data_IF_058284107979
#
_entry.id   IF_058284107979
#
_cell.length_a   1.000
_cell.length_b   1.000
_cell.length_c   1.000
_cell.angle_alpha   90.00
_cell.angle_beta   90.00
_cell.angle_gamma   90.00
#
_symmetry.space_group_name_H-M   'P 1'
#
loop_
_entity.id
_entity.type
_entity.pdbx_description
1 polymer ?
#
# COMPACT_ATOMS: atom_id res chain seq x y z
N UNK A 1 18.39 -14.81 -18.22
CA UNK A 1 17.89 -13.33 -18.06
C UNK A 1 16.74 -13.47 -18.45
N UNK A 2 16.08 -12.28 -18.43
CA UNK A 2 14.10 -12.70 -18.61
C UNK A 2 14.50 -11.67 -19.86
N UNK A 3 13.42 -12.33 -20.73
CA UNK A 3 13.25 -11.57 -22.14
C UNK A 3 12.97 -9.98 -22.32
N UNK A 4 12.92 -9.45 -23.85
CA UNK A 4 12.09 -8.08 -23.62
C UNK A 4 10.90 -8.18 -23.21
N UNK A 5 10.12 -7.09 -22.36
CA UNK A 5 9.09 -7.43 -22.00
C UNK A 5 7.66 -7.85 -22.89
N UNK A 6 7.90 -6.83 -24.36
CA UNK A 6 7.27 -6.92 -24.94
C UNK A 6 7.09 -8.28 -25.97
N UNK A 7 8.01 -9.06 -25.79
CA UNK A 7 8.37 -10.04 -26.82
C UNK A 7 8.18 -11.59 -25.89
N UNK A 8 7.68 -11.31 -24.62
CA UNK A 8 7.59 -12.45 -23.81
C UNK A 8 6.14 -12.87 -23.31
N UNK A 9 5.66 -13.92 -23.59
CA UNK A 9 4.21 -14.44 -23.18
C UNK A 9 4.54 -14.62 -21.45
N UNK A 10 2.91 -15.03 -21.30
CA UNK A 10 2.53 -15.81 -19.58
C UNK A 10 3.18 -16.84 -19.33
N UNK A 11 2.98 -17.70 -20.41
CA UNK A 11 3.43 -19.34 -20.31
C UNK A 11 5.06 -18.99 -20.37
N UNK A 12 5.83 -18.07 -21.27
CA UNK A 12 7.28 -18.23 -20.88
C UNK A 12 8.34 -17.45 -19.90
N UNK A 13 7.58 -16.63 -18.89
CA UNK A 13 8.05 -15.91 -17.60
C UNK A 13 7.46 -17.15 -16.86
N UNK A 14 6.69 -17.85 -17.24
CA UNK A 14 5.81 -18.86 -15.58
C UNK A 14 6.29 -20.35 -16.14
N UNK A 15 7.12 -20.74 -17.08
CA UNK A 15 8.69 -21.38 -17.31
C UNK A 15 9.48 -21.16 -16.34
N UNK A 16 9.98 -19.40 -16.69
CA UNK A 16 11.28 -19.22 -16.62
C UNK A 16 11.19 -19.25 -14.89
N UNK A 17 9.61 -18.78 -14.06
CA UNK A 17 9.86 -18.77 -12.84
C UNK A 17 10.13 -20.53 -12.15
N UNK A 18 9.31 -20.92 -12.61
CA UNK A 18 9.02 -22.69 -12.15
C UNK A 18 10.67 -23.27 -12.49
N UNK A 19 11.61 -22.86 -13.48
CA UNK A 19 13.07 -23.10 -13.82
C UNK A 19 13.85 -22.69 -12.79
N UNK A 20 13.73 -20.82 -13.03
CA UNK A 20 14.18 -20.45 -11.66
C UNK A 20 14.02 -21.31 -9.92
N UNK A 21 13.01 -21.70 -10.39
CA UNK A 21 12.44 -21.88 -8.42
C UNK A 21 12.92 -23.60 -8.35
N UNK A 22 12.72 -24.06 -9.41
CA UNK A 22 13.53 -25.37 -9.60
C UNK A 22 15.14 -25.36 -9.25
N UNK A 23 16.08 -24.69 -9.78
CA UNK A 23 17.08 -24.47 -10.00
C UNK A 23 18.02 -24.49 -8.59
N UNK A 24 17.21 -23.48 -7.84
CA UNK A 24 17.46 -23.07 -6.51
C UNK A 24 17.27 -23.96 -5.23
N UNK A 25 16.60 -25.04 -5.43
CA UNK A 25 15.20 -25.68 -4.68
C UNK A 25 14.38 -24.85 -3.79
N UNK A 26 13.95 -23.88 -4.41
CA UNK A 26 13.11 -23.02 -3.84
C UNK A 26 11.26 -23.37 -3.80
N UNK A 27 11.02 -23.49 -2.34
CA UNK A 27 9.15 -23.60 -2.74
C UNK A 27 8.38 -22.67 -1.99
N UNK A 28 7.58 -21.55 -2.99
CA UNK A 28 7.34 -20.56 -2.58
C UNK A 28 6.20 -21.02 -1.01
N UNK A 29 6.38 -19.64 -0.01
CA UNK A 29 5.61 -19.76 0.88
C UNK A 29 4.63 -19.10 1.11
N UNK A 30 3.59 -19.96 1.54
CA UNK A 30 2.00 -19.13 1.50
C UNK A 30 2.20 -18.29 2.46
N UNK A 31 2.85 -18.57 3.65
CA UNK A 31 2.84 -17.51 5.19
C UNK A 31 3.21 -16.27 4.51
N UNK A 32 4.33 -15.85 3.53
CA UNK A 32 5.01 -14.87 3.09
C UNK A 32 4.49 -14.51 1.77
N UNK A 33 3.22 -14.73 1.57
CA UNK A 33 2.53 -14.34 0.47
C UNK A 33 3.19 -14.50 -0.71
N UNK A 34 3.98 -15.79 -0.94
CA UNK A 34 5.11 -15.66 -2.18
C UNK A 34 4.25 -15.73 -3.21
N UNK A 35 3.70 -14.61 -4.24
CA UNK A 35 3.32 -14.86 -5.44
C UNK A 35 3.59 -14.26 -6.20
N UNK A 36 5.01 -14.76 -7.14
CA UNK A 36 5.32 -14.21 -8.44
C UNK A 36 4.45 -13.64 -9.41
N UNK A 37 5.08 -12.12 -10.08
CA UNK A 37 4.09 -12.10 -10.73
C UNK A 37 4.25 -13.00 -12.56
N UNK A 38 3.39 -13.54 -13.19
CA UNK A 38 4.19 -14.20 -14.34
C UNK A 38 3.18 -13.37 -15.41
N UNK A 39 2.87 -12.63 -15.75
CA UNK A 39 1.44 -11.67 -16.12
C UNK A 39 2.49 -10.99 -17.12
N UNK A 40 3.58 -10.74 -18.34
CA UNK A 40 3.72 -9.55 -18.53
C UNK A 40 2.98 -8.12 -18.84
N UNK A 41 1.89 -7.97 -18.81
CA UNK A 41 0.84 -7.04 -19.08
C UNK A 41 1.08 -6.26 -17.45
N UNK A 42 0.97 -7.19 -17.05
CA UNK A 42 0.41 -6.55 -15.61
C UNK A 42 1.70 -5.87 -14.88
N UNK A 43 3.14 -6.41 -15.64
CA UNK A 43 4.44 -6.17 -15.29
C UNK A 43 4.55 -4.74 -16.58
N UNK A 44 4.35 -4.91 -17.70
CA UNK A 44 4.23 -3.45 -18.43
C UNK A 44 3.44 -2.10 -17.84
N UNK A 45 2.09 -2.34 -17.41
CA UNK A 45 1.20 -1.84 -16.69
C UNK A 45 1.79 -1.13 -15.97
N UNK A 46 2.54 -1.39 -14.69
CA UNK A 46 3.34 -1.36 -13.70
C UNK A 46 4.45 -0.18 -14.31
N UNK A 47 5.07 -0.73 -15.09
CA UNK A 47 6.26 0.35 -15.72
C UNK A 47 5.72 1.34 -16.29
N UNK A 48 4.86 1.39 -16.93
CA UNK A 48 4.92 2.45 -17.61
C UNK A 48 4.06 3.53 -16.40
N UNK A 49 3.60 3.43 -15.57
CA UNK A 49 3.08 4.09 -14.45
C UNK A 49 4.33 5.32 -13.64
N UNK A 50 5.83 4.74 -13.80
CA UNK A 50 6.92 4.57 -13.46
C UNK A 50 7.78 5.75 -14.91
N UNK A 51 8.82 6.86 -14.46
CA UNK A 51 9.19 7.81 -14.64
C UNK A 51 10.39 7.22 -14.97
N UNK A 52 11.03 7.14 -16.14
CA UNK A 52 12.73 6.62 -16.15
C UNK A 52 13.22 7.97 -15.14
N UNK A 53 14.75 6.93 -15.10
CA UNK A 53 15.59 7.56 -14.16
C UNK A 53 14.94 7.93 -12.80
N UNK A 54 14.26 7.57 -12.35
CA UNK A 54 13.32 7.72 -10.87
C UNK A 54 14.21 6.61 -10.11
N UNK A 55 14.32 7.04 -8.86
CA UNK A 55 14.79 6.32 -7.68
C UNK A 55 13.64 5.33 -6.95
N UNK A 56 13.61 4.04 -6.76
CA UNK A 56 12.55 3.15 -6.86
C UNK A 56 12.91 2.34 -5.25
N UNK A 57 11.44 2.06 -4.74
CA UNK A 57 11.74 1.30 -3.31
C UNK A 57 10.51 -0.11 -3.86
N UNK A 58 11.37 -1.24 -3.77
CA UNK A 58 10.39 -2.35 -3.96
C UNK A 58 10.22 -3.04 -2.84
N UNK A 59 9.06 -3.60 -2.58
CA UNK A 59 9.08 -4.45 -1.15
C UNK A 59 8.25 -5.89 -1.68
N UNK A 60 9.36 -6.88 -1.05
CA UNK A 60 9.42 -8.17 -1.51
C UNK A 60 9.88 -8.41 -2.94
N UNK A 61 11.32 -8.31 -3.25
CA UNK A 61 12.37 -8.93 -4.59
C UNK A 61 11.61 -10.20 -5.19
N UNK A 62 11.51 -11.01 -4.09
CA UNK A 62 10.89 -12.37 -4.99
C UNK A 62 11.96 -12.81 -5.75
N UNK A 63 11.66 -13.39 -6.85
CA UNK A 63 13.13 -14.44 -7.76
C UNK A 63 13.44 -13.26 -8.37
N UNK A 64 13.22 -12.06 -8.33
CA UNK A 64 13.87 -10.54 -8.85
C UNK A 64 13.40 -10.05 -10.19
N UNK A 65 11.96 -11.01 -10.62
CA UNK A 65 11.33 -10.36 -11.91
C UNK A 65 11.07 -9.16 -12.30
N UNK A 66 10.00 -8.77 -11.19
CA UNK A 66 9.50 -7.03 -11.53
C UNK A 66 10.50 -5.64 -11.08
N UNK A 67 11.65 -6.66 -10.34
CA UNK A 67 13.14 -5.94 -9.89
C UNK A 67 13.61 -5.43 -11.19
N UNK A 68 13.95 -6.53 -12.11
CA UNK A 68 14.69 -6.86 -13.71
C UNK A 68 13.95 -6.17 -14.69
N UNK A 69 12.80 -5.51 -14.42
CA UNK A 69 12.33 -4.83 -15.77
C UNK A 69 12.42 -3.23 -14.95
N UNK A 70 12.26 -3.19 -13.59
CA UNK A 70 12.81 -2.11 -13.10
C UNK A 70 14.03 -1.61 -13.17
N UNK A 71 14.86 -2.26 -13.49
CA UNK A 71 16.47 -1.84 -13.06
C UNK A 71 16.33 -0.80 -15.10
N UNK A 72 15.57 -1.99 -15.90
CA UNK A 72 16.23 -1.37 -16.93
C UNK A 72 15.88 0.31 -16.95
N UNK A 73 15.01 0.48 -16.44
CA UNK A 73 14.69 2.21 -16.68
C UNK A 73 15.09 2.93 -15.44
N UNK A 74 14.85 2.38 -14.30
CA UNK A 74 15.53 3.03 -13.26
C UNK A 74 16.64 3.98 -12.90
N UNK A 75 16.65 4.65 -12.21
CA UNK A 75 18.33 5.27 -11.90
C UNK A 75 18.87 4.42 -10.82
N UNK A 76 18.21 4.12 -9.85
CA UNK A 76 18.85 3.34 -8.39
C UNK A 76 16.90 2.39 -8.43
N UNK A 77 17.58 1.38 -7.96
CA UNK A 77 15.99 0.54 -7.19
C UNK A 77 17.37 -0.39 -5.71
N UNK A 78 16.19 -0.10 -5.27
CA UNK A 78 16.60 -0.22 -3.60
C UNK A 78 15.15 -1.47 -3.54
N UNK A 79 15.62 -3.13 -3.07
CA UNK A 79 14.74 -3.73 -2.86
C UNK A 79 14.58 -4.61 -1.94
N UNK A 80 13.51 -4.77 -0.92
CA UNK A 80 13.68 -5.37 0.41
C UNK A 80 12.97 -6.89 0.23
N UNK A 81 14.06 -7.85 0.68
CA UNK A 81 13.28 -9.44 1.04
C UNK A 81 13.59 -9.65 2.04
N UNK A 82 12.75 -10.72 2.78
CA UNK A 82 12.79 -10.91 4.24
C UNK A 82 13.32 -12.74 3.74
N UNK A 83 13.03 -13.28 2.79
CA UNK A 83 13.59 -14.48 2.39
C UNK A 83 14.49 -15.37 2.24
N UNK A 84 16.01 -15.23 3.15
CA UNK A 84 17.35 -15.08 2.67
C UNK A 84 17.39 -16.47 1.28
N UNK A 85 16.33 -17.59 1.11
CA UNK A 85 16.61 -17.78 -0.25
C UNK A 85 16.22 -17.41 -1.53
N UNK A 86 14.97 -16.43 -1.51
CA UNK A 86 15.18 -15.48 -2.53
C UNK A 86 15.93 -14.59 -2.54
N UNK A 87 16.80 -13.86 -1.81
CA UNK A 87 17.87 -12.77 -1.79
C UNK A 87 18.77 -13.98 -2.52
N UNK A 88 19.60 -14.72 -2.06
CA UNK A 88 19.94 -15.69 -3.05
C UNK A 88 19.95 -15.61 -4.50
N UNK A 89 18.78 -16.27 -4.85
CA UNK A 89 18.02 -16.22 -6.33
C UNK A 89 18.23 -14.80 -7.00
N UNK A 90 17.52 -13.73 -6.33
CA UNK A 90 17.96 -12.72 -6.87
C UNK A 90 18.99 -11.90 -7.39
N UNK A 91 19.76 -12.32 -6.28
CA UNK A 91 21.22 -11.97 -6.23
C UNK A 91 22.16 -12.14 -7.35
N UNK A 92 21.70 -13.77 -7.79
CA UNK A 92 22.40 -13.98 -8.84
C UNK A 92 22.07 -13.64 -10.39
N UNK A 93 20.12 -13.36 -10.57
CA UNK A 93 19.05 -12.91 -11.41
C UNK A 93 19.54 -11.71 -11.80
N UNK A 94 20.11 -10.68 -10.79
CA UNK A 94 19.93 -9.38 -10.68
C UNK A 94 21.99 -9.14 -10.90
N UNK A 95 22.34 -9.92 -11.06
CA UNK A 95 24.49 -9.79 -10.70
C UNK A 95 24.94 -8.44 -11.44
N UNK A 96 24.33 -8.46 -12.90
CA UNK A 96 24.54 -7.51 -13.61
C UNK A 96 23.85 -6.09 -13.55
N UNK A 97 23.11 -5.98 -12.91
CA UNK A 97 22.48 -4.35 -12.65
C UNK A 97 22.83 -3.83 -11.60
N UNK A 98 24.06 -3.25 -11.79
CA UNK A 98 24.90 -2.15 -10.44
C UNK A 98 23.45 -1.05 -9.81
N UNK A 99 22.95 -0.81 -10.85
CA UNK A 99 21.96 -0.01 -10.39
C UNK A 99 20.73 -0.61 -9.56
N UNK A 100 20.74 -1.92 -9.07
CA UNK A 100 19.87 -2.80 -7.72
C UNK A 100 20.68 -3.23 -6.60
N UNK A 101 19.91 -2.72 -5.35
CA UNK A 101 20.62 -2.65 -3.94
C UNK A 101 19.21 -3.78 -3.74
N UNK A 102 19.84 -4.71 -2.72
CA UNK A 102 18.93 -5.73 -2.38
C UNK A 102 19.11 -5.98 -0.85
N UNK A 103 18.20 -5.45 -0.12
CA UNK A 103 18.14 -5.40 0.95
C UNK A 103 17.52 -6.75 2.15
N UNK A 104 18.59 -7.22 2.83
CA UNK A 104 18.35 -8.30 3.98
C UNK A 104 17.35 -7.46 4.75
N UNK A 105 15.96 -8.15 4.89
CA UNK A 105 15.16 -7.48 6.23
C UNK A 105 13.77 -7.66 6.19
N UNK A 106 13.07 -7.46 6.95
CA UNK A 106 11.77 -7.12 7.40
C UNK A 106 11.60 -5.79 6.65
N UNK A 107 10.79 -5.47 5.95
CA UNK A 107 10.06 -4.50 5.52
C UNK A 107 9.23 -3.48 6.47
N UNK A 108 8.82 -3.76 7.43
CA UNK A 108 7.98 -3.25 8.33
C UNK A 108 9.27 -2.48 9.30
N UNK A 109 10.31 -3.34 9.46
CA UNK A 109 11.37 -3.28 10.54
C UNK A 109 12.60 -2.39 10.21
N UNK A 110 12.92 -2.37 8.71
CA UNK A 110 14.47 -1.71 8.20
C UNK A 110 13.56 -0.22 8.26
N UNK A 111 14.79 0.82 7.97
CA UNK A 111 14.63 2.17 7.68
C UNK A 111 14.55 2.14 6.12
N UNK A 112 13.66 2.77 6.00
CA UNK A 112 13.63 2.78 4.06
C UNK A 112 14.49 3.75 3.38
N UNK A 113 15.11 3.65 2.19
CA UNK A 113 16.00 5.29 1.67
C UNK A 113 14.68 6.26 0.73
N UNK A 114 15.07 7.15 0.68
CA UNK A 114 14.18 8.33 0.21
C UNK A 114 14.40 8.35 -1.05
N UNK A 115 13.18 8.09 -1.91
CA UNK A 115 13.15 7.31 -3.10
C UNK A 115 11.30 8.23 -3.57
N UNK A 116 11.46 8.11 -5.14
CA UNK A 116 10.78 8.61 -5.99
C UNK A 116 9.32 7.99 -5.96
N UNK A 117 9.31 6.78 -5.83
CA UNK A 117 8.44 5.50 -6.11
C UNK A 117 8.30 4.64 -5.26
N UNK A 118 7.20 4.38 -4.62
CA UNK A 118 7.42 2.59 -4.33
C UNK A 118 6.54 1.63 -4.99
N UNK A 119 7.33 0.95 -6.01
CA UNK A 119 6.86 -0.10 -6.61
C UNK A 119 6.59 -0.92 -6.47
N UNK A 120 5.61 -2.31 -6.01
CA UNK A 120 5.42 -3.50 -5.20
C UNK A 120 4.14 -4.54 -5.39
N UNK A 121 5.09 -5.51 -5.90
CA UNK A 121 3.47 -6.33 -5.64
C UNK A 121 3.50 -6.90 -3.71
N UNK A 122 2.79 -6.11 -3.12
CA UNK A 122 2.80 -6.15 -2.15
C UNK A 122 2.61 -7.57 -0.67
N UNK A 123 2.88 -7.59 -0.43
CA UNK A 123 3.11 -8.82 0.78
C UNK A 123 1.39 -9.17 1.41
N UNK A 124 0.30 -9.65 1.02
CA UNK A 124 -0.81 -9.57 0.83
C UNK A 124 -0.74 -9.77 2.33
N UNK A 125 -0.17 -10.73 3.81
CA UNK A 125 -0.18 -10.50 5.12
C UNK A 125 0.07 -9.31 6.10
N UNK A 126 0.64 -8.42 5.55
CA UNK A 126 1.45 -7.17 5.91
C UNK A 126 1.15 -5.23 5.24
N UNK A 127 0.14 -5.79 3.92
CA UNK A 127 -0.04 -4.69 3.34
C UNK A 127 -0.68 -3.27 3.79
N UNK A 128 -1.44 -3.57 4.72
CA UNK A 128 -1.76 -2.30 5.18
C UNK A 128 -0.69 -1.60 6.37
N UNK A 129 -0.29 -2.39 7.16
CA UNK A 129 0.90 -1.77 8.22
C UNK A 129 1.67 -1.17 6.98
N UNK A 130 2.23 -1.62 6.08
CA UNK A 130 3.16 -1.39 4.93
C UNK A 130 2.98 0.61 4.57
N UNK A 131 1.11 -0.01 3.86
CA UNK A 131 0.68 1.17 3.61
C UNK A 131 0.85 2.28 4.32
N UNK A 132 0.70 2.53 5.69
CA UNK A 132 0.89 3.10 6.97
C UNK A 132 2.13 3.68 7.09
N UNK A 133 3.36 2.82 6.52
CA UNK A 133 4.75 3.02 6.62
C UNK A 133 4.90 3.95 5.83
N UNK A 134 4.20 3.97 4.42
CA UNK A 134 4.64 4.23 3.47
C UNK A 134 4.24 6.16 3.43
N UNK A 135 3.00 6.20 4.33
CA UNK A 135 2.63 7.55 4.59
C UNK A 135 3.51 7.83 5.25
N UNK A 136 4.20 7.27 6.60
CA UNK A 136 5.14 7.84 7.82
C UNK A 136 6.18 8.21 7.26
N UNK A 137 6.58 7.52 5.77
CA UNK A 137 8.30 8.16 5.44
C UNK A 137 7.82 9.15 3.90
N UNK A 138 6.46 9.33 3.63
CA UNK A 138 5.94 10.85 3.10
C UNK A 138 6.84 10.01 1.68
N UNK A 139 6.56 8.73 0.79
CA UNK A 139 6.87 8.58 -0.28
C UNK A 139 5.71 9.41 -0.96
N UNK A 140 6.05 9.42 -2.34
CA UNK A 140 5.49 10.92 -3.07
C UNK A 140 4.67 9.90 -4.10
N UNK A 141 4.98 8.83 -4.81
CA UNK A 141 4.31 8.19 -5.51
C UNK A 141 4.21 6.51 -5.28
N UNK A 142 3.54 5.91 -5.58
CA UNK A 142 3.51 4.31 -5.37
C UNK A 142 2.29 3.58 -6.58
N UNK A 143 3.12 2.57 -7.22
CA UNK A 143 2.29 1.52 -7.78
C UNK A 143 2.17 0.66 -7.29
N UNK A 144 1.06 -0.07 -6.71
CA UNK A 144 1.17 -1.00 -5.89
C UNK A 144 -0.10 -2.11 -6.67
N UNK A 145 0.27 -3.30 -6.46
CA UNK A 145 -0.49 -4.56 -6.23
C UNK A 145 -1.05 -5.00 -4.92
N UNK A 146 -1.86 -5.06 -4.94
CA UNK A 146 -2.71 -5.32 -3.59
C UNK A 146 -4.21 -6.23 -3.51
N UNK A 147 -4.22 -7.43 -3.07
CA UNK A 147 -5.53 -8.04 -2.66
C UNK A 147 -7.08 -7.16 -3.02
N UNK A 148 -7.48 -7.71 -3.92
CA UNK A 148 -9.01 -7.08 -4.35
C UNK A 148 -9.49 -6.13 -3.13
N UNK A 149 -9.92 -6.48 -2.13
CA UNK A 149 -10.46 -6.31 -0.69
C UNK A 149 -9.92 -5.33 -0.28
N UNK A 150 -8.30 -5.22 -0.40
CA UNK A 150 -8.01 -4.12 0.49
C UNK A 150 -7.78 -3.08 -0.38
N UNK A 151 -7.56 -3.15 -1.88
CA UNK A 151 -7.93 -1.76 -2.83
C UNK A 151 -9.13 -1.27 -2.75
N UNK A 152 -10.47 -2.27 -2.78
CA UNK A 152 -12.01 -1.63 -2.49
C UNK A 152 -11.53 -1.02 -1.14
N UNK A 153 -11.23 -1.12 0.13
CA UNK A 153 -11.21 -0.46 0.98
C UNK A 153 -10.35 0.57 0.88
N UNK A 154 -9.28 0.46 0.67
CA UNK A 154 -8.68 1.74 -0.04
C UNK A 154 -9.33 3.09 -0.92
N UNK A 155 -10.00 2.50 -1.78
CA UNK A 155 -10.68 3.34 -2.93
C UNK A 155 -12.48 3.53 -1.92
N UNK A 156 -12.83 3.11 -1.06
CA UNK A 156 -14.00 3.28 -0.41
C UNK A 156 -14.49 4.46 0.26
N UNK A 157 -15.56 5.24 0.02
CA UNK A 157 -16.11 6.15 -0.10
C UNK A 157 -17.36 6.06 1.38
N UNK A 158 -17.39 7.00 2.01
CA UNK A 158 -18.32 7.07 2.88
C UNK A 158 -19.74 6.61 2.89
N UNK A 159 -20.22 5.55 3.78
CA UNK A 159 -21.03 4.70 3.84
C UNK A 159 -20.75 3.84 3.13
N UNK A 160 -19.95 3.48 2.58
CA UNK A 160 -20.16 2.08 1.78
C UNK A 160 -19.30 0.59 3.27
N UNK A 161 -19.70 -0.65 2.77
CA UNK A 161 -19.47 -1.59 3.42
C UNK A 161 -17.27 -2.17 4.23
N UNK A 162 -16.81 -1.45 3.03
CA UNK A 162 -15.47 -1.16 3.06
C UNK A 162 -14.97 -0.27 3.28
N UNK A 163 -15.87 1.42 3.87
CA UNK A 163 -15.11 2.48 4.30
C UNK A 163 -14.84 2.13 5.75
N UNK A 164 -13.92 2.30 6.10
CA UNK A 164 -12.78 2.35 7.49
C UNK A 164 -11.88 3.34 7.87
N UNK A 165 -11.07 2.67 8.92
CA UNK A 165 -9.89 3.70 8.92
C UNK A 165 -8.89 3.94 8.00
N UNK A 166 -8.30 2.37 7.21
CA UNK A 166 -7.15 2.61 6.49
C UNK A 166 -8.05 3.62 5.19
N UNK A 167 -9.37 3.32 4.71
CA UNK A 167 -9.60 4.59 3.79
C UNK A 167 -9.57 5.88 4.22
N UNK A 168 -9.70 6.12 4.93
CA UNK A 168 -9.52 7.72 5.44
C UNK A 168 -8.12 7.83 5.41
N UNK A 169 -7.29 7.49 6.24
CA UNK A 169 -5.64 7.77 6.09
C UNK A 169 -4.71 7.52 5.19
N UNK A 170 -5.14 6.65 4.41
CA UNK A 170 -4.44 6.81 2.82
C UNK A 170 -5.32 7.47 1.59
N UNK A 171 -6.10 7.92 2.06
CA UNK A 171 -7.12 9.14 1.36
C UNK A 171 -6.87 10.26 1.73
N UNK A 172 -6.50 10.78 2.82
CA UNK A 172 -5.64 11.53 3.35
C UNK A 172 -4.09 12.50 3.10
N UNK A 173 -3.39 11.30 2.49
CA UNK A 173 -1.94 11.06 2.17
C UNK A 173 -2.26 11.22 0.87
N UNK A 174 -2.94 10.44 0.31
CA UNK A 174 -2.95 10.25 -1.53
C UNK A 174 -4.25 10.00 -2.33
N UNK A 175 -3.93 10.99 -3.31
CA UNK A 175 -5.31 10.54 -4.55
C UNK A 175 -5.03 9.37 -4.83
N UNK A 176 -5.67 8.20 -5.17
CA UNK A 176 -5.66 7.10 -5.24
C UNK A 176 -6.66 6.80 -6.32
N UNK A 177 -5.84 5.97 -7.66
CA UNK A 177 -6.48 5.45 -8.43
C UNK A 177 -6.43 4.22 -9.26
N UNK A 178 -7.46 3.65 -9.42
CA UNK A 178 -7.75 2.22 -10.00
C UNK A 178 -7.29 2.31 -11.41
N UNK A 179 -5.81 1.22 -11.37
CA UNK A 179 -5.23 0.99 -12.77
C UNK A 179 -5.95 -0.16 -13.11
N UNK A 180 -5.81 -1.33 -12.81
CA UNK A 180 -6.38 -2.64 -13.19
C UNK A 180 -6.73 -3.80 -12.33
N UNK A 181 -8.22 -4.26 -12.43
CA UNK A 181 -7.87 -5.85 -11.62
C UNK A 181 -7.43 -6.96 -12.33
N UNK A 182 -7.20 -7.94 -11.55
CA UNK A 182 -5.51 -8.71 -12.00
C UNK A 182 -6.41 -10.18 -11.31
N UNK A 183 -6.39 -11.12 -12.09
CA UNK A 183 -7.43 -12.07 -11.65
C UNK A 183 -5.71 -13.16 -11.38
N UNK A 184 -6.02 -14.07 -10.14
CA UNK A 184 -5.12 -15.13 -9.89
C UNK A 184 -4.32 -15.77 -10.81
N UNK A 185 -4.64 -16.19 -12.19
CA UNK A 185 -4.04 -16.95 -13.31
C UNK A 185 -2.75 -15.69 -13.23
N UNK A 186 -2.34 -14.49 -13.14
CA UNK A 186 -1.43 -13.72 -13.28
C UNK A 186 -0.06 -14.01 -12.30
N UNK A 187 -0.46 -14.91 -11.45
CA UNK A 187 0.54 -14.93 -10.20
C UNK A 187 0.42 -16.29 -10.88
N UNK A 188 2.00 -16.97 -9.73
CA UNK A 188 2.45 -18.31 -9.78
C UNK A 188 3.47 -18.39 -8.36
N UNK A 189 2.92 -19.05 -7.18
CA UNK A 189 1.49 -19.64 -7.11
C UNK A 189 0.19 -18.90 -7.31
N UNK A 190 -0.42 -19.17 -7.73
CA UNK A 190 -1.84 -18.78 -8.18
C UNK A 190 -2.55 -18.36 -6.68
N UNK A 191 -3.08 -16.88 -6.16
CA UNK A 191 -3.78 -16.92 -5.18
C UNK A 191 -5.12 -17.58 -5.02
N UNK A 192 -5.85 -16.95 -3.76
CA UNK A 192 -7.42 -17.26 -3.48
C UNK A 192 -8.26 -16.54 -4.10
N UNK A 193 -7.58 -15.50 -4.02
CA UNK A 193 -8.45 -14.07 -4.33
C UNK A 193 -7.90 -13.24 -6.01
N UNK A 194 -8.65 -12.43 -6.24
CA UNK A 194 -8.09 -11.39 -7.16
C UNK A 194 -7.04 -10.23 -6.90
N UNK A 195 -6.58 -9.82 -7.25
CA UNK A 195 -5.38 -8.25 -6.75
C UNK A 195 -5.82 -6.88 -7.58
N UNK A 196 -5.63 -6.08 -7.28
CA UNK A 196 -5.92 -4.73 -8.06
C UNK A 196 -4.59 -4.18 -8.09
N UNK A 197 -4.30 -3.58 -9.44
CA UNK A 197 -3.00 -2.25 -9.35
C UNK A 197 -3.83 -1.15 -9.16
N UNK A 198 -2.80 -0.60 -8.14
CA UNK A 198 -3.34 1.40 -7.55
C UNK A 198 -2.00 1.51 -8.20
N UNK A 199 -2.38 3.15 -8.34
CA UNK A 199 -1.55 4.17 -8.56
C UNK A 199 -1.48 4.94 -7.53
N UNK A 200 -0.72 5.82 -6.70
CA UNK A 200 -0.79 6.71 -5.57
C UNK A 200 -0.01 7.45 -5.72
N UNK A 201 -0.87 9.07 -5.67
CA UNK A 201 0.18 10.53 -5.28
C UNK A 201 -0.23 10.83 -4.49
N UNK A 202 0.72 11.41 -3.79
CA UNK A 202 1.06 11.92 -2.55
C UNK A 202 0.03 13.33 -2.96
N UNK A 203 -0.94 14.31 -1.83
CA UNK A 203 -1.63 15.15 -1.73
C UNK A 203 -0.38 16.44 -1.79
N UNK A 204 -0.43 17.63 -2.60
CA UNK A 204 -0.18 18.52 -2.61
C UNK A 204 -0.28 19.40 -1.18
N UNK A 205 -1.67 19.26 -0.65
CA UNK A 205 -2.21 19.50 0.88
C UNK A 205 -2.43 18.56 1.46
N UNK A 206 -1.52 18.18 2.49
CA UNK A 206 -2.29 17.51 3.49
C UNK A 206 -3.47 17.93 4.42
N UNK A 207 -4.29 16.58 4.39
CA UNK A 207 -5.66 16.92 4.76
C UNK A 207 -5.08 16.96 6.74
N UNK A 208 -4.35 16.70 7.04
CA UNK A 208 -3.68 16.92 8.40
C UNK A 208 -2.59 16.53 8.36
N UNK A 209 -1.88 17.83 9.19
CA UNK A 209 -0.15 17.26 9.40
C UNK A 209 0.20 16.59 10.72
N UNK A 210 -1.03 16.11 11.79
CA UNK A 210 -1.02 15.19 12.47
C UNK A 210 -0.98 13.91 12.24
N UNK A 211 -0.59 13.33 11.39
CA UNK A 211 -0.80 11.72 11.14
C UNK A 211 -1.03 10.64 12.29
N UNK A 212 0.00 10.90 13.90
CA UNK A 212 -0.51 10.02 14.70
C UNK A 212 -1.80 10.55 15.43
N UNK A 213 -2.25 11.97 15.54
CA UNK A 213 -3.41 12.27 15.86
C UNK A 213 -4.55 12.01 14.80
N UNK A 214 -4.30 11.51 13.59
CA UNK A 214 -5.20 11.09 12.40
C UNK A 214 -5.65 9.60 12.79
N UNK A 215 -4.76 8.71 12.97
CA UNK A 215 -4.49 7.33 13.58
C UNK A 215 -5.71 7.01 14.86
N UNK A 216 -5.18 7.59 15.87
CA UNK A 216 -6.11 7.39 16.92
C UNK A 216 -7.24 7.86 17.07
N UNK A 217 -7.58 9.02 16.62
CA UNK A 217 -9.22 9.51 15.79
C UNK A 217 -10.01 8.80 15.26
N UNK A 218 -9.28 8.05 13.81
CA UNK A 218 -9.74 7.20 13.04
C UNK A 218 -10.06 5.54 13.98
N UNK A 219 -9.15 5.47 14.64
CA UNK A 219 -9.27 3.96 15.50
C UNK A 219 -10.19 4.33 16.53
N UNK A 220 -10.73 5.44 17.46
CA UNK A 220 -11.62 5.62 18.25
C UNK A 220 -12.85 5.44 17.44
N UNK A 221 -13.03 6.47 16.73
CA UNK A 221 -14.28 5.97 15.48
C UNK A 221 -14.65 5.20 14.91
N UNK A 222 -14.02 4.37 14.28
CA UNK A 222 -14.30 3.54 13.43
C UNK A 222 -14.37 1.72 14.29
N UNK A 223 -13.78 2.23 15.07
CA UNK A 223 -13.98 0.61 16.78
C UNK A 223 -15.76 0.94 17.19
N UNK A 224 -16.10 2.16 16.65
CA UNK A 224 -17.68 2.32 16.70
C UNK A 224 -18.71 2.84 15.25
N UNK A 225 -18.10 2.23 14.55
CA UNK A 225 -18.46 2.87 13.27
C UNK A 225 -19.51 2.84 12.88
N UNK A 226 -20.67 2.08 13.62
CA UNK A 226 -22.59 2.24 13.08
C UNK A 226 -22.97 3.20 14.44
N UNK A 227 -22.47 3.47 15.15
CA UNK A 227 -22.91 4.37 16.39
C UNK A 227 -23.09 5.94 15.55
N UNK A 228 -23.40 7.00 16.27
CA UNK A 228 -23.62 8.40 15.94
C UNK A 228 -22.36 8.92 16.80
N UNK A 229 -21.98 10.41 15.88
CA UNK A 229 -21.06 10.81 16.26
C UNK A 229 -21.20 11.44 17.87
N UNK A 230 -22.37 11.28 18.09
CA UNK A 230 -22.56 12.30 19.47
C UNK A 230 -22.45 11.00 20.67
N UNK A 231 -23.29 10.10 20.07
CA UNK A 231 -22.67 8.81 21.14
C UNK A 231 -21.01 8.71 21.88
N UNK A 232 -20.43 9.05 20.27
CA UNK A 232 -18.85 8.08 20.54
C UNK A 232 -18.24 9.66 21.28
N UNK A 233 -18.34 11.20 20.84
CA UNK A 233 -18.07 11.93 21.47
C UNK A 233 -18.51 12.43 22.51
N UNK A 234 -19.54 12.06 23.12
CA UNK A 234 -19.53 11.90 24.18
C UNK A 234 -19.04 10.91 25.15
N UNK A 235 -18.74 9.82 24.79
CA UNK A 235 -18.35 8.87 25.42
C UNK A 235 -16.85 8.96 25.75
N UNK A 236 -16.23 9.53 24.93
CA UNK A 236 -14.73 9.63 24.84
C UNK A 236 -13.79 10.83 24.72
N UNK A 237 -14.64 11.72 24.78
CA UNK A 237 -14.14 12.97 24.31
C UNK A 237 -15.06 14.44 25.18
N UNK A 238 -15.93 14.09 25.75
CA UNK A 238 -16.84 14.64 26.65
C UNK A 238 -17.84 15.36 26.47
N UNK A 239 -18.75 16.11 27.08
CA UNK A 239 -19.57 17.16 26.66
C UNK A 239 -19.53 18.37 26.21
N UNK A 240 -18.45 18.54 27.04
CA UNK A 240 -18.06 19.66 26.37
C UNK A 240 -17.56 20.27 25.13
N UNK A 241 -17.05 19.12 24.56
CA UNK A 241 -16.46 18.64 23.35
C UNK A 241 -17.82 18.67 22.27
N UNK A 242 -18.19 17.77 22.62
CA UNK A 242 -20.02 17.65 22.04
C UNK A 242 -20.58 18.95 22.14
N UNK A 243 -20.88 19.89 22.95
CA UNK A 243 -21.31 21.36 22.75
C UNK A 243 -20.60 22.12 21.76
N UNK A 244 -19.66 22.26 21.79
CA UNK A 244 -18.69 23.03 20.58
C UNK A 244 -18.57 22.87 19.64
N UNK A 245 -18.80 21.03 19.19
CA UNK A 245 -19.11 20.45 17.85
C UNK A 245 -20.51 20.83 17.48
N UNK A 246 -21.26 21.21 18.18
CA UNK A 246 -22.92 21.57 17.83
C UNK A 246 -22.84 22.93 17.63
N UNK A 247 -22.51 23.30 18.39
CA UNK A 247 -22.42 25.26 17.93
C UNK A 247 -21.84 25.56 16.73
N UNK A 248 -20.90 24.75 16.17
CA UNK A 248 -20.25 24.97 14.90
C UNK A 248 -21.17 24.08 14.12
N UNK A 249 -22.13 23.42 14.51
CA UNK A 249 -22.68 22.76 13.27
C UNK A 249 -22.79 21.67 12.85
N UNK A 250 -22.20 20.90 13.81
CA UNK A 250 -21.53 19.16 13.20
C UNK A 250 -22.89 18.22 13.14
N UNK A 251 -22.95 17.62 12.11
CA UNK A 251 -23.51 16.65 12.16
C UNK A 251 -23.28 15.60 13.27
N UNK A 252 -23.72 15.73 14.27
CA UNK A 252 -23.90 15.41 15.56
C UNK A 252 -24.64 13.69 15.51
N UNK A 253 -25.74 13.61 15.06
CA UNK A 253 -26.53 12.64 14.60
C UNK A 253 -26.48 11.77 13.43
N UNK A 254 -25.16 12.12 12.62
CA UNK A 254 -24.28 11.42 11.94
C UNK A 254 -23.93 10.12 11.78
N UNK A 255 -23.95 8.57 11.45
CA UNK A 255 -22.84 7.73 12.35
C UNK A 255 -21.74 7.51 11.76
N UNK A 256 -20.75 7.10 12.94
CA UNK A 256 -19.48 7.12 12.06
C UNK A 256 -19.23 6.72 10.94
N UNK A 257 -19.61 5.61 10.31
CA UNK A 257 -19.48 5.02 9.00
C UNK A 257 -20.06 6.08 7.87
N UNK A 258 -20.97 7.14 8.03
CA UNK A 258 -21.40 8.11 6.73
C UNK A 258 -20.51 9.21 7.27
N UNK A 259 -19.52 9.31 7.93
CA UNK A 259 -18.38 10.52 7.84
C UNK A 259 -17.76 10.85 6.56
N UNK A 260 -17.75 11.84 5.68
CA UNK A 260 -16.59 11.61 4.63
C UNK A 260 -15.46 12.17 5.09
N UNK A 261 -14.35 12.06 4.15
CA UNK A 261 -12.69 12.43 4.54
C UNK A 261 -13.45 14.22 5.53
N UNK A 262 -13.72 14.32 4.92
CA UNK A 262 -13.81 16.43 4.84
C UNK A 262 -14.51 16.81 6.19
N UNK A 263 -15.64 15.84 6.34
CA UNK A 263 -16.54 15.76 7.94
C UNK A 263 -15.05 15.24 9.26
N UNK A 264 -14.30 14.05 8.87
CA UNK A 264 -13.65 13.65 9.50
C UNK A 264 -12.32 14.19 10.12
N UNK A 265 -11.87 14.75 9.18
CA UNK A 265 -10.81 16.01 9.19
C UNK A 265 -11.33 17.44 10.25
N UNK A 266 -12.58 17.96 9.90
CA UNK A 266 -13.52 19.00 10.39
C UNK A 266 -13.25 18.76 11.83
N UNK A 267 -13.54 17.33 11.93
CA UNK A 267 -13.85 16.81 13.49
C UNK A 267 -12.18 16.85 13.90
N UNK A 268 -11.36 16.40 13.33
CA UNK A 268 -9.85 16.58 13.83
C UNK A 268 -9.61 17.81 14.41
N UNK A 269 -9.21 18.81 13.47
CA UNK A 269 -9.68 20.26 13.16
C UNK A 269 -9.77 20.42 15.04
N UNK A 270 -11.23 20.34 15.00
CA UNK A 270 -12.04 20.86 16.46
C UNK A 270 -11.58 20.49 17.76
N UNK A 271 -11.09 19.07 17.53
CA UNK A 271 -10.45 18.46 18.70
C UNK A 271 -8.79 19.07 19.37
N UNK A 272 -8.01 19.87 18.21
CA UNK A 272 -6.95 20.34 17.87
C UNK A 272 -7.35 21.85 18.57
N UNK A 273 -8.06 22.31 18.04
CA UNK A 273 -8.92 23.98 18.76
C UNK A 273 -9.15 23.51 20.08
N UNK A 274 -9.86 22.79 20.67
CA UNK A 274 -10.54 22.55 21.77
C UNK A 274 -8.99 21.59 22.77
N UNK A 275 -8.25 21.73 22.16
CA UNK A 275 -6.76 21.14 23.70
C UNK A 275 -7.36 19.55 23.70
N UNK A 276 -8.50 19.25 23.10
CA UNK A 276 -8.77 17.73 23.67
C UNK A 276 -7.99 16.39 23.66
N UNK A 277 -7.44 16.01 25.03
CA UNK A 277 -6.78 15.01 25.77
C UNK A 277 -7.49 13.88 24.86
N UNK A 278 -6.46 12.96 24.00
CA UNK A 278 -6.92 11.67 23.79
C UNK A 278 -6.48 10.82 24.52
N UNK A 279 -6.97 10.04 25.59
CA UNK A 279 -6.48 9.39 26.42
C UNK A 279 -6.77 8.27 25.52
#
# INVERSE_FOLDING_TARGET
MFPEIEKISRRDLLNITLNVLKKYGVKPREKLSQNFIIDPEVIKLILDQVPRDSIILEIGTGIGTLTYYLALKAHKVYTVEIDRKLIRVASDVLRDYKNVEIVQGDALKINWPEVDYLVSNLPYHITSPLIIKMIKYGIPNAVITVQLEVGERLLAKAGSESYGRLSIITQCAYIIERLRKVGPESFYPSPEVSSIILKLRCREEKCIEDLELLEKMTNILFRHRNRSIKWVVSKYFGNEFLNYITSKNFNVNARVRDLDLESIVKLINYCIECEVNLQ
#
